data_IF_395075803520
#
_entry.id   IF_395075803520
#
_cell.length_a   1.000
_cell.length_b   1.000
_cell.length_c   1.000
_cell.angle_alpha   90.00
_cell.angle_beta   90.00
_cell.angle_gamma   90.00
#
_symmetry.space_group_name_H-M   'P 1'
#
loop_
_entity.id
_entity.type
_entity.pdbx_description
1 polymer ?
#
# COMPACT_ATOMS: atom_id res chain seq x y z
N UNK A 1 4.43 22.68 1.74
CA UNK A 1 3.55 22.28 3.68
C UNK A 1 3.67 23.57 4.52
N UNK A 2 2.82 23.16 4.91
CA UNK A 2 3.07 24.16 6.48
C UNK A 2 1.98 23.77 7.63
N UNK A 3 2.01 24.33 9.17
CA UNK A 3 1.78 23.37 10.06
C UNK A 3 0.90 24.60 10.63
N UNK A 4 -0.22 24.32 11.11
CA UNK A 4 -1.58 25.19 11.05
C UNK A 4 -1.75 24.90 13.16
N UNK A 5 -2.31 26.05 13.93
CA UNK A 5 -2.97 26.25 15.13
C UNK A 5 -3.91 26.74 14.71
N UNK A 6 -4.99 26.99 13.96
CA UNK A 6 -5.99 27.37 14.20
C UNK A 6 -6.54 26.91 12.64
N UNK A 7 -8.24 26.77 12.39
CA UNK A 7 -8.91 26.25 11.39
C UNK A 7 -8.33 27.52 10.27
N UNK A 8 -8.44 28.62 10.38
CA UNK A 8 -7.91 29.90 9.06
C UNK A 8 -6.73 30.11 8.58
N UNK A 9 -5.89 29.59 9.80
CA UNK A 9 -4.19 29.44 9.47
C UNK A 9 -4.38 27.74 8.43
N UNK A 10 -4.90 27.01 8.82
CA UNK A 10 -4.64 25.74 7.87
C UNK A 10 -5.49 25.77 6.89
N UNK A 11 -6.57 27.26 6.34
CA UNK A 11 -7.34 27.14 4.70
C UNK A 11 -6.13 28.22 4.20
N UNK A 12 -5.34 29.16 4.86
CA UNK A 12 -4.93 29.75 4.36
C UNK A 12 -3.05 28.91 3.76
N UNK A 13 -2.93 27.91 4.31
CA UNK A 13 -1.95 27.01 3.87
C UNK A 13 -2.70 25.78 2.82
N UNK A 14 -3.58 25.67 3.21
CA UNK A 14 -4.27 24.95 2.03
C UNK A 14 -4.36 25.44 0.54
N UNK A 15 -5.41 27.01 0.73
CA UNK A 15 -4.99 27.49 -0.04
C UNK A 15 -3.55 27.78 -0.90
N UNK A 16 -2.71 27.60 -0.15
CA UNK A 16 -1.13 28.13 -0.81
C UNK A 16 -0.59 26.78 -1.44
N UNK A 17 -1.28 25.70 -0.66
CA UNK A 17 -0.60 24.53 -1.21
C UNK A 17 -0.81 23.79 -2.03
N UNK A 18 -2.33 24.33 -2.40
CA UNK A 18 -3.22 23.52 -3.44
C UNK A 18 -4.18 22.17 -2.87
N UNK A 19 -4.78 22.00 -3.20
CA UNK A 19 -5.85 20.66 -3.01
C UNK A 19 -5.87 19.84 -3.99
N UNK A 20 -6.10 18.78 -3.64
CA UNK A 20 -6.17 17.67 -2.05
C UNK A 20 -4.71 17.88 -1.32
N UNK A 21 -5.26 18.26 -0.19
CA UNK A 21 -4.36 17.75 1.22
C UNK A 21 -4.37 17.46 2.21
N UNK A 22 -3.43 16.31 2.34
CA UNK A 22 -3.56 15.34 4.25
C UNK A 22 -2.85 16.13 4.78
N UNK A 23 -3.95 16.10 5.85
CA UNK A 23 -4.14 16.90 6.99
C UNK A 23 -3.61 15.85 8.05
N UNK A 24 -2.12 16.12 9.04
CA UNK A 24 -1.77 15.02 9.86
C UNK A 24 -1.52 15.96 11.17
N UNK A 25 -2.04 15.16 12.21
CA UNK A 25 -1.89 15.86 13.67
C UNK A 25 -0.66 15.51 13.92
N UNK A 26 -0.06 16.51 14.64
CA UNK A 26 1.31 15.83 15.55
C UNK A 26 1.49 14.88 16.21
N UNK A 27 2.45 14.25 16.55
CA UNK A 27 2.68 13.19 17.79
C UNK A 27 1.92 12.06 17.60
N UNK A 28 1.35 11.51 16.38
CA UNK A 28 0.32 10.49 16.36
C UNK A 28 1.24 9.26 15.65
N UNK A 29 0.91 7.84 16.11
CA UNK A 29 1.62 6.52 15.47
C UNK A 29 0.43 6.29 14.73
N UNK A 30 0.37 5.62 13.51
CA UNK A 30 -0.43 5.16 12.65
C UNK A 30 -1.60 5.46 12.10
N UNK A 31 -1.13 6.41 11.83
CA UNK A 31 -1.87 7.71 10.82
C UNK A 31 -3.00 8.46 11.73
N UNK A 32 -3.14 7.76 12.68
CA UNK A 32 -4.53 8.23 13.56
C UNK A 32 -5.14 9.48 13.39
N UNK A 33 -6.04 9.78 12.81
CA UNK A 33 -6.95 10.92 12.76
C UNK A 33 -6.14 12.01 11.57
N UNK A 34 -5.54 11.13 10.61
CA UNK A 34 -4.85 11.70 8.83
C UNK A 34 -6.56 11.39 8.52
N UNK A 35 -6.41 13.01 7.14
CA UNK A 35 -7.59 12.85 6.85
C UNK A 35 -6.92 13.30 5.23
N UNK A 36 -7.31 12.83 4.23
CA UNK A 36 -7.51 13.10 2.83
C UNK A 36 -8.69 14.68 2.70
N UNK A 37 -7.81 15.79 2.43
CA UNK A 37 -9.19 16.61 2.41
C UNK A 37 -9.16 17.20 0.46
N UNK A 38 -10.34 17.37 0.19
CA UNK A 38 -10.55 18.02 -1.22
C UNK A 38 -10.90 19.20 -1.36
N UNK A 39 -10.98 19.91 -0.75
CA UNK A 39 -12.01 21.36 -0.31
C UNK A 39 -11.94 21.64 0.84
N UNK A 40 -12.08 23.63 0.92
CA UNK A 40 -12.03 24.19 2.19
C UNK A 40 -13.55 23.83 3.38
N UNK A 41 -14.53 23.21 2.57
CA UNK A 41 -15.62 22.91 3.57
C UNK A 41 -15.27 21.56 4.36
N UNK A 42 -14.53 20.63 3.85
CA UNK A 42 -13.97 19.41 4.17
C UNK A 42 -12.44 19.80 5.10
N UNK A 43 -12.05 20.72 5.01
CA UNK A 43 -10.83 21.05 6.29
C UNK A 43 -11.49 21.85 7.11
N UNK A 44 -12.77 22.91 7.28
CA UNK A 44 -13.83 23.26 7.83
C UNK A 44 -13.81 22.49 9.34
N UNK A 45 -14.46 21.49 8.52
CA UNK A 45 -15.46 19.80 9.35
C UNK A 45 -14.12 19.46 10.31
N UNK A 46 -12.73 18.65 9.33
CA UNK A 46 -12.23 18.18 9.99
C UNK A 46 -11.30 19.03 11.41
N UNK A 47 -10.92 20.56 11.33
CA UNK A 47 -10.36 21.07 12.19
C UNK A 47 -11.44 21.28 13.22
N UNK A 48 -12.26 21.57 13.35
CA UNK A 48 -14.04 21.58 14.19
C UNK A 48 -13.99 20.23 14.71
N UNK A 49 -13.09 19.03 14.05
CA UNK A 49 -13.54 18.04 15.36
C UNK A 49 -12.57 18.11 16.64
N UNK A 50 -13.13 16.71 17.82
CA UNK A 50 -12.08 16.78 18.31
C UNK A 50 -10.65 16.57 18.70
N UNK A 51 -10.14 16.95 17.51
CA UNK A 51 -8.84 16.90 17.51
C UNK A 51 -8.23 18.08 18.26
N UNK A 52 -7.42 17.97 19.74
CA UNK A 52 -6.77 19.18 20.13
C UNK A 52 -5.72 19.95 19.53
N UNK A 53 -5.75 20.44 18.93
CA UNK A 53 -4.95 21.89 18.10
C UNK A 53 -4.14 22.71 19.00
N UNK A 54 -3.02 22.36 19.84
CA UNK A 54 -2.40 23.19 20.57
C UNK A 54 -1.23 23.54 19.61
N UNK A 55 -0.45 25.08 20.30
CA UNK A 55 1.22 25.34 19.75
C UNK A 55 1.95 24.31 20.01
N UNK A 56 1.93 23.54 20.79
CA UNK A 56 2.78 22.26 20.73
C UNK A 56 2.55 21.20 20.28
N UNK A 57 1.17 20.80 19.95
CA UNK A 57 0.37 20.28 19.06
C UNK A 57 -0.13 20.71 17.56
N UNK A 58 0.66 21.09 16.93
CA UNK A 58 -0.18 21.56 15.27
C UNK A 58 -0.50 20.70 14.44
N UNK A 59 -1.25 20.81 13.35
CA UNK A 59 -1.67 20.01 12.21
C UNK A 59 -0.82 20.49 11.49
N UNK A 60 -0.26 19.41 10.79
CA UNK A 60 0.71 19.48 9.16
C UNK A 60 -0.24 19.16 8.07
N UNK A 61 0.12 20.16 7.14
CA UNK A 61 -0.54 20.27 5.63
C UNK A 61 0.13 20.20 4.73
N UNK A 62 0.11 19.01 3.90
CA UNK A 62 0.95 18.86 2.90
C UNK A 62 0.05 18.37 1.54
N UNK A 63 0.74 18.84 0.53
CA UNK A 63 0.01 18.45 -0.54
C UNK A 63 0.45 17.10 -0.79
N UNK A 64 -1.37 16.39 -1.35
CA UNK A 64 -1.09 15.09 -1.10
C UNK A 64 -0.81 15.09 -2.83
N UNK A 65 0.05 13.91 -2.85
CA UNK A 65 0.61 13.32 -3.93
C UNK A 65 -0.15 12.29 -4.89
N UNK A 66 -1.27 12.44 -5.24
CA UNK A 66 -2.09 11.71 -5.99
C UNK A 66 -0.97 11.02 -7.11
N UNK A 67 -1.39 9.68 -7.43
CA UNK A 67 -0.67 8.38 -8.24
C UNK A 67 0.78 8.45 -7.35
N UNK A 68 1.23 8.79 -6.68
CA UNK A 68 2.90 8.42 -5.84
C UNK A 68 2.53 7.10 -5.71
N UNK A 69 3.85 6.61 -6.08
CA UNK A 69 4.40 5.17 -5.72
C UNK A 69 4.88 5.61 -3.60
N UNK A 70 4.54 4.68 -3.10
CA UNK A 70 5.29 4.54 -1.87
C UNK A 70 6.42 4.17 -1.48
N UNK A 71 7.27 4.24 -0.41
CA UNK A 71 8.34 3.55 -0.36
C UNK A 71 8.57 3.53 1.23
N UNK A 72 9.27 2.73 1.48
CA UNK A 72 10.20 2.71 2.88
C UNK A 72 10.98 1.94 2.89
N UNK A 73 11.85 2.77 3.84
CA UNK A 73 13.35 2.15 3.85
C UNK A 73 13.63 1.57 5.15
N UNK A 74 14.33 0.57 5.51
CA UNK A 74 14.52 0.17 7.14
C UNK A 74 16.70 0.18 6.79
N UNK A 75 17.19 1.02 7.41
CA UNK A 75 18.41 1.22 8.05
C UNK A 75 19.22 0.89 9.18
N UNK A 76 20.34 0.60 9.35
CA UNK A 76 20.98 0.35 10.59
C UNK A 76 21.95 2.26 10.44
N UNK A 77 22.30 2.76 11.60
CA UNK A 77 23.54 3.49 11.35
C UNK A 77 24.19 3.23 12.41
N UNK A 78 25.51 3.53 12.52
CA UNK A 78 26.29 3.44 13.87
C UNK A 78 26.92 4.86 14.18
N UNK A 79 26.32 5.78 12.95
CA UNK A 79 26.97 7.20 13.46
C UNK A 79 28.40 7.34 12.50
N UNK A 80 28.71 6.26 11.99
CA UNK A 80 29.47 7.07 10.69
C UNK A 80 28.98 6.00 9.31
N UNK A 81 28.96 4.87 9.77
CA UNK A 81 28.24 4.33 8.35
C UNK A 81 26.78 3.97 8.78
N UNK A 82 26.29 3.80 7.43
CA UNK A 82 24.79 3.78 7.45
C UNK A 82 24.87 2.59 6.62
N UNK A 83 23.43 1.78 7.00
CA UNK A 83 24.17 0.66 5.50
C UNK A 83 21.77 -0.01 5.63
N UNK A 84 21.90 0.70 4.70
CA UNK A 84 20.62 -0.17 3.87
C UNK A 84 19.96 -1.55 3.97
N UNK A 85 18.83 -1.90 5.37
CA UNK A 85 18.45 -2.59 5.20
C UNK A 85 17.68 -3.58 4.15
N UNK A 86 16.61 -2.53 3.21
CA UNK A 86 16.17 -2.77 1.83
C UNK A 86 15.34 -1.43 2.22
N UNK A 87 15.05 -1.62 0.59
CA UNK A 87 14.16 -0.55 0.26
C UNK A 87 12.95 -1.34 -0.41
N UNK A 88 11.95 -1.14 0.39
CA UNK A 88 10.22 -1.71 -0.21
C UNK A 88 9.46 -0.64 -1.02
N UNK A 89 9.19 -1.19 -2.14
CA UNK A 89 8.35 -0.39 -3.13
C UNK A 89 6.59 -0.97 -2.59
N UNK A 90 5.71 -0.13 -2.25
CA UNK A 90 4.30 -0.34 -1.98
C UNK A 90 3.63 -1.21 -3.23
N UNK A 91 2.65 -1.60 -3.25
CA UNK A 91 1.70 -2.14 -4.14
C UNK A 91 1.09 -0.86 -4.18
N UNK A 92 0.03 -0.50 -3.46
CA UNK A 92 -1.10 0.75 -3.14
C UNK A 92 0.16 1.83 -3.33
N UNK A 93 -0.88 2.70 -3.78
CA UNK A 93 -0.31 4.63 -4.21
C UNK A 93 -0.20 4.90 -2.65
N UNK A 94 0.31 6.07 -2.49
CA UNK A 94 0.84 6.82 -1.45
C UNK A 94 -0.39 7.13 -1.19
N UNK A 95 -1.00 7.93 -0.08
CA UNK A 95 -2.13 8.22 0.72
C UNK A 95 -3.21 6.87 1.15
N UNK A 96 -2.67 5.55 0.84
CA UNK A 96 -2.83 4.36 1.92
C UNK A 96 -1.83 4.71 2.56
N UNK A 97 -2.00 3.71 4.14
CA UNK A 97 -1.13 3.62 5.16
C UNK A 97 -0.34 2.63 5.18
N UNK A 98 0.96 2.47 5.06
CA UNK A 98 2.29 1.76 4.99
C UNK A 98 1.62 0.64 5.52
N UNK A 99 1.12 0.66 7.09
CA UNK A 99 1.00 -0.39 7.22
C UNK A 99 -0.01 -1.47 6.85
N UNK A 100 -1.03 -0.61 6.45
CA UNK A 100 -2.26 -1.73 5.41
C UNK A 100 -1.93 -2.06 4.56
N UNK A 101 -0.99 -1.35 3.04
CA UNK A 101 -0.27 -1.27 1.80
C UNK A 101 0.60 -2.97 1.86
N UNK A 102 0.53 -3.91 1.17
CA UNK A 102 1.20 -4.41 0.71
C UNK A 102 2.94 -4.10 -0.12
N UNK A 103 3.80 -4.66 0.38
CA UNK A 103 5.08 -4.15 0.13
C UNK A 103 5.93 -5.18 -0.22
N UNK A 104 6.94 -4.58 -1.80
CA UNK A 104 7.90 -6.32 -1.85
C UNK A 104 9.26 -5.78 -2.43
N UNK A 105 9.87 -6.42 -1.38
CA UNK A 105 11.54 -6.31 -1.90
C UNK A 105 11.97 -7.66 -2.64
N UNK A 106 12.82 -7.67 -3.58
CA UNK A 106 13.38 -5.85 -4.02
C UNK A 106 12.01 -4.86 -4.69
N UNK A 107 12.89 -3.56 -4.55
CA UNK A 107 11.95 -3.17 -5.60
C UNK A 107 10.86 -3.32 -7.12
N UNK A 108 10.22 -3.44 -7.56
CA UNK A 108 10.00 -3.53 -8.67
C UNK A 108 9.57 -3.18 -10.16
N UNK A 109 9.61 -2.02 -9.90
CA UNK A 109 9.31 -0.94 -10.57
C UNK A 109 9.89 0.63 -10.77
N UNK A 110 10.73 0.94 -9.83
CA UNK A 110 11.37 1.89 -9.38
C UNK A 110 13.11 1.95 -10.43
N UNK A 111 13.01 3.15 -10.81
CA UNK A 111 14.54 3.11 -11.43
C UNK A 111 15.61 3.17 -10.79
N UNK A 112 16.91 3.16 -11.38
CA UNK A 112 18.29 2.94 -10.74
C UNK A 112 18.46 4.20 -10.21
N UNK A 113 18.03 5.60 -10.59
CA UNK A 113 18.75 6.63 -10.58
C UNK A 113 17.37 7.06 -9.17
N UNK A 114 16.57 6.69 -9.46
CA UNK A 114 15.71 6.74 -8.18
C UNK A 114 15.84 6.15 -6.80
N UNK A 115 16.23 4.88 -6.67
CA UNK A 115 16.79 4.19 -5.93
C UNK A 115 17.84 5.06 -5.21
N UNK A 116 18.63 5.10 -5.98
CA UNK A 116 20.17 6.18 -5.85
C UNK A 116 19.92 7.06 -5.02
N UNK A 117 18.72 7.98 -5.43
CA UNK A 117 18.47 9.07 -5.13
C UNK A 117 17.56 9.21 -3.31
N UNK A 118 17.18 8.25 -3.09
CA UNK A 118 16.20 7.43 -1.68
C UNK A 118 17.49 6.82 -1.05
N UNK A 119 18.23 6.40 -1.65
CA UNK A 119 19.50 5.74 -0.59
C UNK A 119 20.50 6.60 -0.18
N UNK A 120 20.71 7.40 -1.13
CA UNK A 120 21.99 9.25 -0.68
C UNK A 120 20.93 10.03 0.55
N UNK A 121 19.29 10.21 0.19
CA UNK A 121 18.90 10.80 1.42
C UNK A 121 18.40 10.31 2.74
N UNK A 122 18.56 8.48 2.41
CA UNK A 122 17.94 8.05 3.68
C UNK A 122 19.79 8.22 4.41
N UNK A 123 20.80 8.17 3.92
CA UNK A 123 21.46 8.41 4.58
C UNK A 123 22.38 9.57 4.91
N UNK A 124 21.99 11.01 4.22
CA UNK A 124 22.20 11.82 4.46
C UNK A 124 21.44 12.04 6.11
N UNK A 125 20.26 12.02 6.15
CA UNK A 125 19.33 11.77 7.07
C UNK A 125 19.12 11.23 8.42
N UNK A 126 19.83 9.93 8.22
CA UNK A 126 20.47 9.04 9.15
C UNK A 126 22.18 10.15 9.74
N UNK A 127 22.84 10.82 9.49
CA UNK A 127 24.07 11.61 9.60
C UNK A 127 23.26 13.01 10.35
N UNK A 128 22.30 13.48 9.71
CA UNK A 128 22.25 14.62 10.10
C UNK A 128 21.44 14.63 11.64
N UNK A 129 20.65 13.04 11.43
CA UNK A 129 19.79 13.22 12.75
C UNK A 129 20.21 12.38 13.73
N UNK A 130 21.68 12.17 13.78
CA UNK A 130 22.75 11.38 14.60
C UNK A 130 22.28 9.84 14.88
N UNK A 131 21.95 8.95 14.05
CA UNK A 131 21.16 8.13 14.31
C UNK A 131 22.22 7.15 14.93
N UNK A 132 21.65 6.19 15.68
CA UNK A 132 22.37 5.26 16.28
C UNK A 132 21.95 4.25 16.59
N UNK A 133 21.66 2.97 15.91
CA UNK A 133 20.70 2.07 15.70
C UNK A 133 20.03 1.90 14.58
N UNK A 134 18.51 1.79 14.70
CA UNK A 134 17.59 1.43 13.25
C UNK A 134 17.10 2.79 13.41
N UNK A 135 17.06 3.06 12.03
CA UNK A 135 15.92 4.31 11.43
C UNK A 135 15.40 3.84 10.41
N UNK A 136 13.58 4.23 10.24
CA UNK A 136 12.85 4.10 8.55
C UNK A 136 12.63 5.39 8.24
N UNK A 137 12.69 5.49 6.88
CA UNK A 137 12.27 6.62 5.94
C UNK A 137 11.01 6.02 5.14
N UNK A 138 10.03 7.03 5.24
CA UNK A 138 8.98 6.73 4.28
C UNK A 138 9.02 8.25 3.11
N UNK A 139 9.14 7.44 1.41
CA UNK A 139 9.00 8.38 0.64
C UNK A 139 7.98 8.45 -0.44
N UNK A 140 7.81 9.15 -1.07
CA UNK A 140 6.54 9.14 -1.96
C UNK A 140 7.70 9.29 -3.41
N UNK A 141 7.18 8.44 -4.63
CA UNK A 141 7.92 8.73 -5.68
C UNK A 141 6.79 9.36 -6.81
N UNK A 142 7.41 10.46 -7.40
CA UNK A 142 6.22 10.49 -8.84
C UNK A 142 6.80 10.79 -10.34
N UNK A 143 7.04 9.73 -10.60
CA UNK A 143 7.83 10.02 -12.49
C UNK A 143 9.33 9.70 -11.44
N UNK A 144 10.35 10.36 -11.76
CA UNK A 144 11.53 10.51 -11.12
C UNK A 144 11.82 11.57 -9.88
N UNK A 145 10.54 12.09 -9.45
CA UNK A 145 11.19 12.62 -8.09
C UNK A 145 11.08 12.28 -7.15
N UNK A 146 11.87 12.47 -5.88
CA UNK A 146 11.63 11.62 -4.77
C UNK A 146 11.15 12.65 -3.56
N UNK A 147 10.29 12.45 -3.14
CA UNK A 147 9.49 13.25 -1.51
C UNK A 147 9.69 12.13 -0.09
N UNK A 148 10.31 12.96 0.37
CA UNK A 148 10.42 12.53 1.84
C UNK A 148 8.96 12.83 2.48
N UNK A 149 8.59 11.75 3.32
CA UNK A 149 6.81 11.90 4.07
C UNK A 149 7.66 11.97 5.39
N UNK A 150 8.38 11.02 5.96
CA UNK A 150 8.42 10.99 7.16
C UNK A 150 9.62 10.45 7.62
N UNK A 151 10.42 10.60 8.48
CA UNK A 151 11.54 9.85 9.42
C UNK A 151 11.25 9.49 10.55
N UNK A 152 11.49 8.13 10.68
CA UNK A 152 11.33 7.33 12.44
C UNK A 152 12.64 6.99 12.68
N UNK A 153 13.42 7.97 13.79
CA UNK A 153 14.37 7.42 13.87
C UNK A 153 14.40 6.19 15.17
N UNK A 154 14.19 4.62 15.15
CA UNK A 154 13.70 4.25 15.46
C UNK A 154 13.56 2.69 14.71
N UNK A 155 13.04 1.93 15.41
CA UNK A 155 12.93 0.32 14.46
C UNK A 155 10.96 0.53 13.97
N UNK A 156 11.33 0.62 12.78
CA UNK A 156 9.91 0.26 12.27
C UNK A 156 9.11 -1.03 12.57
N UNK A 157 7.96 -1.25 11.49
CA UNK A 157 7.29 -2.66 11.85
C UNK A 157 7.78 -4.10 11.09
N UNK A 158 8.57 -3.12 9.77
CA UNK A 158 8.99 -3.71 8.89
C UNK A 158 10.10 -4.18 8.87
N UNK A 159 11.20 -4.04 10.10
CA UNK A 159 12.17 -4.46 10.28
C UNK A 159 12.30 -6.24 10.76
N UNK A 160 11.02 -7.17 11.13
CA UNK A 160 11.15 -8.26 11.02
C UNK A 160 11.09 -8.78 9.19
N UNK A 161 10.10 -8.13 8.92
CA UNK A 161 10.00 -8.62 7.08
C UNK A 161 11.60 -8.39 6.30
N UNK A 162 11.97 -7.16 6.61
CA UNK A 162 13.20 -6.87 6.01
C UNK A 162 14.36 -8.40 6.28
N UNK A 163 14.34 -8.35 8.03
CA UNK A 163 14.75 -9.13 8.00
C UNK A 163 15.33 -10.78 7.78
N UNK A 164 14.06 -10.68 7.46
CA UNK A 164 13.35 -12.40 6.53
C UNK A 164 13.91 -12.31 5.39
N UNK A 165 13.57 -10.96 4.68
CA UNK A 165 13.90 -11.18 3.28
C UNK A 165 14.96 -11.44 2.97
N UNK A 166 15.82 -10.63 3.40
CA UNK A 166 17.50 -10.67 3.51
C UNK A 166 18.21 -11.55 4.50
N UNK A 167 17.73 -12.16 4.92
CA UNK A 167 18.94 -13.11 6.08
C UNK A 167 19.57 -12.80 6.90
N UNK A 168 19.49 -11.69 7.69
CA UNK A 168 19.94 -10.71 8.61
C UNK A 168 19.01 -10.28 9.35
N UNK A 169 19.37 -10.20 10.85
CA UNK A 169 19.03 -10.01 11.88
C UNK A 169 18.83 -8.51 12.55
N UNK A 170 18.33 -7.93 11.71
CA UNK A 170 18.65 -6.06 12.29
C UNK A 170 18.45 -5.51 12.69
N UNK A 171 17.25 -6.14 13.98
CA UNK A 171 17.16 -5.74 15.48
C UNK A 171 18.26 -5.96 16.37
N UNK A 172 18.62 -7.46 16.25
CA UNK A 172 20.01 -7.80 17.03
C UNK A 172 21.60 -6.98 16.52
N UNK A 173 21.73 -6.71 15.20
CA UNK A 173 22.28 -5.62 14.90
C UNK A 173 22.35 -4.33 15.51
N UNK A 174 21.31 -4.04 15.39
CA UNK A 174 21.14 -2.12 16.00
C UNK A 174 21.11 -1.95 17.16
N UNK A 175 20.66 -3.61 18.18
CA UNK A 175 20.92 -3.71 19.54
C UNK A 175 22.49 -3.43 19.97
N UNK A 176 22.87 -4.51 19.16
CA UNK A 176 24.43 -4.18 19.15
C UNK A 176 25.40 -3.37 18.83
N UNK A 177 24.47 -2.01 18.22
CA UNK A 177 25.22 -0.89 17.51
C UNK A 177 24.68 0.32 18.73
N UNK A 178 23.62 0.14 19.17
CA UNK A 178 23.71 1.00 20.42
C UNK A 178 24.62 0.49 21.56
N UNK A 179 24.96 -0.75 21.86
CA UNK A 179 26.15 -1.50 22.93
C UNK A 179 27.22 -0.41 22.55
N UNK A 180 27.05 0.17 21.23
CA UNK A 180 28.72 0.70 21.34
C UNK A 180 29.55 -0.57 20.26
N UNK A 181 28.97 -1.12 19.54
CA UNK A 181 29.47 -1.63 18.30
C UNK A 181 29.50 -1.40 17.44
N UNK A 182 29.99 -1.12 16.13
CA UNK A 182 30.57 -0.86 15.06
C UNK A 182 29.87 -1.53 13.74
N UNK A 183 29.31 -1.24 12.97
CA UNK A 183 28.52 -1.99 11.49
C UNK A 183 29.78 -2.75 11.02
N UNK A 184 31.06 -2.33 10.98
CA UNK A 184 32.16 -2.66 10.54
C UNK A 184 32.67 -4.24 11.09
N UNK A 185 32.78 -3.90 12.71
CA UNK A 185 33.23 -4.73 13.76
C UNK A 185 31.83 -5.58 13.72
N UNK A 186 30.60 -6.02 13.02
CA UNK A 186 29.47 -6.87 13.18
C UNK A 186 29.15 -6.77 11.67
N UNK A 187 30.33 -6.69 10.75
CA UNK A 187 30.30 -7.47 9.33
C UNK A 187 29.07 -6.89 8.47
N UNK A 188 28.38 -6.00 8.95
CA UNK A 188 27.48 -5.58 7.93
C UNK A 188 27.23 -4.32 7.51
N UNK A 189 28.16 -4.20 5.93
CA UNK A 189 28.97 -2.81 5.92
C UNK A 189 28.20 -2.36 4.41
N UNK A 190 27.05 -3.68 3.58
CA UNK A 190 26.94 -3.64 2.46
C UNK A 190 25.51 -4.30 2.69
N UNK A 191 24.68 -3.08 1.83
CA UNK A 191 23.37 -3.48 1.51
C UNK A 191 23.29 -5.01 0.67
N UNK A 192 22.09 -5.75 1.03
CA UNK A 192 21.95 -7.29 0.50
C UNK A 192 20.54 -6.98 -0.27
N UNK A 193 21.00 -7.54 -1.48
CA UNK A 193 19.54 -7.23 -2.51
C UNK A 193 19.29 -8.81 -2.59
N UNK A 194 18.51 -9.43 -2.27
CA UNK A 194 17.46 -10.77 -2.32
C UNK A 194 17.59 -10.87 -4.04
N UNK A 195 17.86 -12.17 -4.13
CA UNK A 195 17.95 -13.11 -5.70
C UNK A 195 16.32 -13.29 -6.03
N UNK A 196 14.91 -13.25 -5.34
CA UNK A 196 14.00 -13.76 -4.69
C UNK A 196 13.23 -12.30 -4.82
N UNK A 197 11.89 -12.44 -4.72
CA UNK A 197 10.86 -11.90 -4.08
C UNK A 197 10.39 -11.73 -2.90
N UNK A 198 10.24 -11.27 -1.98
CA UNK A 198 9.63 -11.15 -1.08
C UNK A 198 8.35 -10.17 -0.87
N UNK A 199 6.93 -10.93 -0.78
CA UNK A 199 5.99 -9.50 -0.41
C UNK A 199 5.14 -9.84 0.45
N UNK A 200 5.23 -8.42 1.65
CA UNK A 200 4.46 -8.22 2.92
C UNK A 200 2.74 -7.85 2.75
N UNK A 201 1.59 -8.76 2.49
CA UNK A 201 0.49 -8.35 2.63
C UNK A 201 0.00 -8.12 4.36
N UNK A 202 -0.78 -7.17 4.45
CA UNK A 202 -1.93 -6.95 5.56
C UNK A 202 -2.49 -8.10 5.61
N UNK A 203 -3.25 -7.89 7.03
CA UNK A 203 -4.34 -9.50 7.44
C UNK A 203 -5.06 -8.10 8.21
N UNK A 204 -6.61 -8.09 7.81
CA UNK A 204 -7.42 -6.95 8.33
C UNK A 204 -8.38 -8.00 8.84
N UNK A 205 -9.05 -7.36 10.48
CA UNK A 205 -10.39 -7.64 11.21
C UNK A 205 -11.68 -7.76 10.40
N UNK A 206 -11.62 -7.58 9.37
CA UNK A 206 -13.10 -6.94 8.99
C UNK A 206 -13.90 -7.82 8.77
N UNK A 207 -13.62 -8.96 9.10
CA UNK A 207 -15.17 -10.11 9.32
C UNK A 207 -15.51 -10.04 10.64
N UNK A 208 -14.43 -9.07 11.53
CA UNK A 208 -15.13 -9.21 13.16
C UNK A 208 -15.98 -8.01 13.31
N UNK A 209 -16.01 -7.26 12.01
CA UNK A 209 -16.92 -5.71 12.54
C UNK A 209 -17.96 -5.73 10.97
N UNK A 210 -19.07 -5.86 11.17
CA UNK A 210 -19.89 -6.15 9.65
C UNK A 210 -20.68 -5.11 9.74
N UNK A 211 -21.02 -4.62 8.66
CA UNK A 211 -21.53 -3.22 7.98
C UNK A 211 -20.46 -2.40 8.16
N UNK A 212 -19.38 -2.33 8.54
CA UNK A 212 -18.41 -1.24 8.53
C UNK A 212 -17.51 -1.51 7.00
N UNK A 213 -16.99 0.18 6.07
CA UNK A 213 -16.32 0.00 5.86
C UNK A 213 -14.88 -0.07 5.43
N UNK A 214 -14.14 -1.23 4.22
CA UNK A 214 -13.54 -1.92 4.25
C UNK A 214 -12.52 -1.37 3.50
N UNK A 215 -12.69 0.25 2.85
CA UNK A 215 -12.21 1.06 2.02
C UNK A 215 -10.75 1.16 2.97
N UNK A 216 -9.39 1.68 2.13
CA UNK A 216 -8.37 1.71 2.73
C UNK A 216 -7.70 2.96 2.78
N UNK A 217 -7.28 3.78 3.66
CA UNK A 217 -6.40 5.17 3.63
C UNK A 217 -5.72 5.23 4.68
N UNK A 218 -5.21 7.12 4.73
CA UNK A 218 -4.56 7.43 5.85
C UNK A 218 -4.17 6.77 7.32
N UNK A 219 -5.06 6.21 7.38
CA UNK A 219 -5.23 5.47 8.85
C UNK A 219 -5.37 4.03 9.10
N UNK A 220 -4.66 3.04 9.80
CA UNK A 220 -4.10 1.96 9.68
C UNK A 220 -5.40 1.20 10.28
N UNK A 221 -5.62 0.14 9.68
CA UNK A 221 -6.46 -0.77 10.02
C UNK A 221 -6.50 -2.14 10.28
N UNK A 222 -5.01 -2.25 9.73
CA UNK A 222 -4.94 -4.03 9.97
C UNK A 222 -4.04 -4.70 11.22
N UNK A 223 -4.32 -5.30 11.72
CA UNK A 223 -3.70 -5.75 12.81
C UNK A 223 -2.86 -7.29 12.73
N UNK A 224 -2.13 -7.76 11.68
CA UNK A 224 -1.45 -8.34 11.22
C UNK A 224 -1.19 -8.49 10.05
N UNK A 225 0.22 -9.53 9.57
CA UNK A 225 0.60 -9.15 8.08
C UNK A 225 1.14 -10.48 7.87
N UNK A 226 1.42 -11.30 6.78
CA UNK A 226 1.61 -12.29 6.14
C UNK A 226 2.94 -11.45 4.83
N UNK A 227 3.74 -12.82 4.70
CA UNK A 227 4.89 -12.85 3.68
C UNK A 227 4.86 -14.30 2.95
N UNK A 228 5.07 -13.66 1.64
CA UNK A 228 5.08 -14.22 0.48
C UNK A 228 6.19 -14.63 -0.28
N UNK A 229 6.76 -15.60 -0.50
CA UNK A 229 8.06 -15.80 -0.88
C UNK A 229 8.62 -16.28 -2.51
N UNK A 230 9.08 -15.80 -3.47
CA UNK A 230 9.26 -16.63 -4.11
C UNK A 230 10.16 -16.01 -5.54
N UNK A 231 10.99 -16.61 -6.17
CA UNK A 231 11.79 -16.27 -7.17
C UNK A 231 10.81 -15.30 -8.49
N UNK A 232 9.81 -15.70 -8.36
CA UNK A 232 9.02 -14.68 -9.41
C UNK A 232 8.07 -14.40 -8.36
N UNK A 233 7.99 -12.69 -9.10
CA UNK A 233 6.68 -11.89 -7.98
C UNK A 233 5.45 -11.79 -7.96
N UNK A 234 5.13 -12.34 -9.25
CA UNK A 234 3.80 -13.00 -9.23
C UNK A 234 3.06 -14.20 -8.50
N UNK A 235 4.33 -15.15 -8.48
CA UNK A 235 3.65 -16.34 -7.41
C UNK A 235 4.15 -15.94 -5.92
N UNK A 236 5.39 -14.43 -5.39
CA UNK A 236 5.54 -13.81 -4.19
C UNK A 236 4.39 -13.57 -3.83
N UNK A 237 3.24 -12.86 -4.45
CA UNK A 237 1.80 -11.64 -4.23
C UNK A 237 1.19 -12.89 -4.18
N UNK A 238 1.17 -13.64 -5.05
CA UNK A 238 -0.20 -14.94 -5.29
C UNK A 238 -0.11 -16.10 -3.85
N UNK A 239 1.39 -15.46 -2.97
CA UNK A 239 1.04 -16.83 -1.79
C UNK A 239 0.82 -15.70 -0.86
N UNK A 240 1.06 -14.57 -0.66
CA UNK A 240 0.40 -13.56 0.11
C UNK A 240 -0.99 -13.54 0.31
N UNK A 241 -1.38 -13.22 -0.94
CA UNK A 241 -2.69 -13.34 -0.81
C UNK A 241 -3.64 -14.61 -0.51
N UNK A 242 -2.76 -15.73 -0.54
CA UNK A 242 -2.83 -17.22 -0.16
C UNK A 242 -3.41 -16.90 1.20
N UNK A 243 -2.24 -16.58 1.99
CA UNK A 243 -2.15 -16.29 3.58
C UNK A 243 -2.87 -15.42 3.97
N UNK A 244 -3.22 -14.58 3.43
CA UNK A 244 -4.17 -13.30 3.80
C UNK A 244 -5.38 -13.55 3.04
N UNK A 245 -6.18 -14.36 3.65
CA UNK A 245 -7.61 -15.38 2.40
C UNK A 245 -8.91 -13.69 2.07
N UNK A 246 -9.51 -13.99 1.31
CA UNK A 246 -9.27 -15.29 0.51
C UNK A 246 -8.36 -15.15 -0.84
N UNK A 247 -8.11 -16.62 -1.41
CA UNK A 247 -6.93 -16.38 -2.32
C UNK A 247 -7.30 -16.26 -3.46
N UNK A 248 -6.60 -15.74 -4.43
CA UNK A 248 -6.25 -14.94 -5.92
C UNK A 248 -7.21 -16.55 -6.75
N UNK A 249 -8.33 -16.01 -7.77
CA UNK A 249 -8.88 -16.60 -8.21
C UNK A 249 -8.06 -17.26 -10.04
N UNK A 250 -8.33 -18.68 -10.12
CA UNK A 250 -7.68 -18.81 -11.38
C UNK A 250 -7.93 -18.47 -12.52
N UNK A 251 -9.75 -18.32 -12.50
CA UNK A 251 -10.70 -18.18 -14.11
C UNK A 251 -11.66 -17.76 -13.19
N UNK A 252 -12.96 -17.27 -14.29
CA UNK A 252 -14.30 -17.19 -13.52
C UNK A 252 -14.43 -15.26 -14.30
N UNK A 253 -15.52 -14.59 -13.49
CA UNK A 253 -15.63 -13.46 -14.08
C UNK A 253 -15.12 -12.54 -12.57
N UNK A 254 -14.84 -11.38 -13.12
CA UNK A 254 -14.42 -10.07 -12.68
C UNK A 254 -15.39 -9.44 -12.68
N UNK A 255 -15.83 -8.87 -11.64
CA UNK A 255 -16.99 -7.52 -11.44
C UNK A 255 -15.98 -6.30 -11.26
N UNK A 256 -16.00 -5.31 -12.27
CA UNK A 256 -15.10 -3.95 -11.98
C UNK A 256 -16.43 -2.71 -11.90
N UNK A 257 -15.91 -2.00 -10.93
CA UNK A 257 -16.65 -0.86 -10.48
C UNK A 257 -15.68 0.21 -9.84
N UNK A 258 -15.12 1.13 -10.60
CA UNK A 258 -14.28 2.29 -10.02
C UNK A 258 -14.45 3.75 -10.17
N UNK A 259 -13.87 4.83 -9.38
CA UNK A 259 -14.35 6.11 -9.07
C UNK A 259 -13.42 6.52 -10.74
N UNK A 260 -14.31 7.87 -10.77
CA UNK A 260 -14.49 8.14 -12.40
C UNK A 260 -12.61 9.15 -12.65
N UNK A 261 -11.44 8.84 -11.42
CA UNK A 261 -10.25 9.06 -11.93
C UNK A 261 -9.71 8.47 -12.12
N UNK A 262 -10.39 7.00 -11.59
CA UNK A 262 -9.14 5.22 -12.34
C UNK A 262 -9.86 4.81 -13.76
N UNK A 263 -10.85 5.28 -14.06
CA UNK A 263 -11.59 4.96 -15.34
C UNK A 263 -10.67 4.78 -16.80
N UNK A 264 -9.54 5.36 -16.62
CA UNK A 264 -8.80 4.88 -17.74
C UNK A 264 -7.31 3.75 -17.37
N UNK A 265 -7.33 4.28 -16.36
CA UNK A 265 -6.11 3.48 -15.62
C UNK A 265 -6.77 1.56 -15.67
N UNK A 266 -8.14 1.63 -15.17
CA UNK A 266 -8.39 0.50 -14.99
C UNK A 266 -8.31 -0.30 -16.68
N UNK A 267 -8.47 0.50 -17.13
CA UNK A 267 -8.68 -0.18 -18.66
C UNK A 267 -7.66 -1.17 -18.65
N UNK A 268 -6.32 -0.92 -18.99
CA UNK A 268 -5.30 -1.97 -19.01
C UNK A 268 -5.30 -2.98 -18.24
N UNK A 269 -5.59 -2.87 -17.06
CA UNK A 269 -6.23 -4.42 -15.77
C UNK A 269 -7.45 -4.99 -16.43
N UNK A 270 -8.32 -4.42 -16.77
CA UNK A 270 -9.17 -5.52 -17.23
C UNK A 270 -9.08 -6.07 -18.76
N UNK A 271 -7.94 -5.36 -19.62
CA UNK A 271 -7.56 -5.91 -20.51
C UNK A 271 -6.79 -7.75 -19.97
N UNK A 272 -6.04 -7.45 -19.06
CA UNK A 272 -5.16 -8.56 -18.72
C UNK A 272 -5.88 -9.65 -17.97
N UNK A 273 -6.98 -9.30 -17.40
CA UNK A 273 -7.99 -10.18 -16.76
C UNK A 273 -8.64 -11.10 -18.26
N UNK A 274 -9.14 -10.14 -18.74
CA UNK A 274 -9.63 -10.85 -20.61
C UNK A 274 -8.76 -12.04 -20.80
N UNK A 275 -6.91 -11.44 -20.90
CA UNK A 275 -6.25 -12.09 -21.51
C UNK A 275 -5.93 -13.50 -20.70
N UNK A 276 -6.12 -13.04 -19.31
CA UNK A 276 -6.48 -14.55 -18.68
C UNK A 276 -7.48 -15.15 -18.70
N UNK A 277 -8.36 -15.40 -19.33
CA UNK A 277 -9.77 -15.86 -19.88
C UNK A 277 -10.50 -15.32 -18.73
N UNK A 278 -10.58 -14.36 -17.91
CA UNK A 278 -11.63 -13.71 -17.33
C UNK A 278 -13.19 -12.98 -18.01
N UNK A 279 -14.39 -13.49 -17.66
CA UNK A 279 -15.13 -12.75 -18.09
C UNK A 279 -15.50 -11.26 -17.31
N UNK A 280 -15.54 -10.19 -17.85
CA UNK A 280 -15.88 -8.65 -17.37
C UNK A 280 -17.37 -8.39 -17.46
N UNK A 281 -17.86 -8.27 -15.67
CA UNK A 281 -19.00 -7.89 -15.44
C UNK A 281 -18.92 -6.49 -15.05
N UNK A 282 -19.29 -5.47 -15.13
CA UNK A 282 -19.24 -4.32 -14.65
C UNK A 282 -20.64 -3.09 -14.93
N UNK A 283 -20.40 -2.12 -13.79
CA UNK A 283 -21.61 -1.20 -13.46
C UNK A 283 -21.54 -0.22 -14.74
N UNK A 284 -22.78 0.79 -14.84
CA UNK A 284 -22.99 1.38 -15.74
C UNK A 284 -21.61 2.24 -16.70
N UNK A 285 -21.43 3.28 -15.56
CA UNK A 285 -20.54 4.12 -15.81
C UNK A 285 -18.84 3.41 -16.27
N UNK A 286 -18.64 2.64 -15.56
CA UNK A 286 -17.26 1.73 -15.60
C UNK A 286 -17.04 0.89 -17.24
N UNK A 287 -18.70 0.38 -17.66
CA UNK A 287 -18.63 -0.06 -18.76
C UNK A 287 -18.74 1.12 -19.68
N UNK A 288 -19.22 1.49 -19.89
CA UNK A 288 -18.95 2.69 -20.47
C UNK A 288 -17.18 2.79 -21.18
N UNK A 289 -16.68 3.36 -20.24
CA UNK A 289 -15.02 3.69 -20.44
C UNK A 289 -14.25 2.43 -21.02
N UNK A 290 -15.01 0.80 -20.24
CA UNK A 290 -14.20 -0.44 -20.69
C UNK A 290 -14.29 -0.51 -22.11
N UNK A 291 -15.89 -0.13 -22.79
CA UNK A 291 -16.26 -0.47 -23.97
C UNK A 291 -15.31 0.69 -25.17
N UNK A 292 -14.92 1.98 -24.53
CA UNK A 292 -14.13 2.84 -25.42
C UNK A 292 -12.94 2.29 -25.25
N UNK A 293 -12.21 1.58 -24.60
CA UNK A 293 -11.29 0.45 -24.96
C UNK A 293 -11.32 -0.90 -25.63
N UNK A 294 -12.40 -0.85 -25.62
CA UNK A 294 -12.95 -2.53 -26.81
C UNK A 294 -12.62 -3.54 -26.03
N UNK A 295 -13.55 -3.18 -24.49
CA UNK A 295 -13.22 -4.50 -23.85
C UNK A 295 -15.02 -5.02 -23.77
N UNK A 296 -15.31 -6.26 -24.14
CA UNK A 296 -16.26 -6.81 -23.46
C UNK A 296 -16.41 -6.85 -22.46
N UNK A 297 -17.95 -6.17 -22.00
CA UNK A 297 -18.29 -6.08 -20.74
C UNK A 297 -20.08 -6.65 -20.80
N UNK A 298 -20.23 -7.48 -19.81
CA UNK A 298 -21.40 -7.71 -19.27
C UNK A 298 -22.41 -7.00 -18.53
N UNK A 299 -22.82 -5.98 -19.09
CA UNK A 299 -23.66 -4.94 -17.79
C UNK A 299 -24.79 -5.54 -17.15
N UNK A 300 -24.37 -5.12 -15.42
CA UNK A 300 -25.18 -5.61 -14.28
C UNK A 300 -25.70 -4.08 -13.70
N UNK A 301 -26.79 -3.94 -13.47
CA UNK A 301 -27.53 -2.77 -12.35
C UNK A 301 -26.80 -2.40 -11.43
N UNK A 302 -26.63 -1.23 -11.37
CA UNK A 302 -26.69 -0.83 -9.47
C UNK A 302 -27.48 -1.49 -8.62
N UNK A 303 -27.19 -1.49 -7.25
CA UNK A 303 -28.29 -1.63 -6.52
C UNK A 303 -29.68 -0.85 -6.43
N UNK A 304 -29.95 0.19 -6.64
CA UNK A 304 -30.69 1.11 -7.15
C UNK A 304 -31.52 0.98 -8.27
N UNK A 305 -30.93 0.38 -9.66
CA UNK A 305 -31.21 0.47 -10.97
C UNK A 305 -32.48 -0.66 -11.07
N UNK A 306 -31.66 -1.76 -10.84
CA UNK A 306 -33.02 -3.21 -11.12
C UNK A 306 -32.05 -4.23 -10.42
N UNK A 307 -32.57 -5.42 -10.67
CA UNK A 307 -32.41 -7.02 -10.75
C UNK A 307 -32.10 -7.40 -12.38
N UNK A 308 -31.03 -8.28 -12.15
CA UNK A 308 -29.96 -8.49 -11.45
C UNK A 308 -28.92 -7.26 -11.27
N UNK A 309 -28.75 -7.15 -10.06
CA UNK A 309 -27.90 -6.06 -9.45
C UNK A 309 -25.89 -7.21 -9.05
N UNK A 310 -25.20 -6.64 -8.86
CA UNK A 310 -24.14 -7.28 -8.70
C UNK A 310 -24.21 -7.65 -7.08
N UNK A 311 -25.08 -7.65 -5.98
CA UNK A 311 -25.15 -8.50 -5.37
C UNK A 311 -26.20 -9.63 -4.80
N UNK A 312 -26.83 -9.96 -6.00
CA UNK A 312 -27.19 -10.94 -6.39
C UNK A 312 -26.68 -11.93 -7.43
N UNK A 313 -26.04 -11.38 -8.15
CA UNK A 313 -24.38 -11.94 -8.91
C UNK A 313 -23.34 -12.43 -7.66
N UNK A 314 -23.06 -11.78 -7.05
CA UNK A 314 -22.29 -12.61 -5.44
C UNK A 314 -22.72 -13.37 -4.81
N UNK A 315 -23.98 -13.07 -4.37
CA UNK A 315 -24.90 -14.79 -4.05
C UNK A 315 -25.26 -16.11 -4.45
N UNK A 316 -25.10 -15.47 -6.23
CA UNK A 316 -25.52 -16.56 -7.21
C UNK A 316 -23.88 -17.55 -7.23
N UNK A 317 -22.89 -16.67 -6.84
CA UNK A 317 -21.32 -17.77 -6.55
C UNK A 317 -20.81 -17.16 -8.59
N UNK A 318 -21.49 -16.22 -9.35
CA UNK A 318 -21.21 -15.69 -10.45
C UNK A 318 -19.55 -14.87 -10.90
N UNK A 319 -19.28 -14.16 -9.32
CA UNK A 319 -18.48 -13.35 -9.38
C UNK A 319 -17.02 -14.18 -8.36
N UNK A 320 -15.93 -13.96 -8.91
CA UNK A 320 -14.19 -14.26 -9.05
C UNK A 320 -13.75 -13.34 -7.79
N UNK A 321 -13.65 -12.13 -8.43
CA UNK A 321 -13.21 -11.06 -8.58
C UNK A 321 -13.29 -10.21 -8.22
N UNK A 322 -13.24 -8.87 -7.52
CA UNK A 322 -14.03 -7.62 -7.51
C UNK A 322 -13.24 -6.54 -7.02
N UNK A 323 -12.94 -5.91 -7.99
CA UNK A 323 -12.15 -4.62 -8.62
C UNK A 323 -13.20 -3.26 -8.10
N UNK A 324 -12.91 -2.61 -6.84
CA UNK A 324 -14.25 -1.65 -6.68
C UNK A 324 -13.19 -0.53 -5.87
N UNK A 325 -12.50 0.41 -6.98
CA UNK A 325 -12.13 1.80 -5.73
C UNK A 325 -13.06 2.72 -5.53
N UNK A 326 -12.98 3.27 -4.14
CA UNK A 326 -13.85 4.02 -3.43
C UNK A 326 -13.73 5.32 -3.89
N UNK A 327 -15.18 6.38 -3.93
CA UNK A 327 -15.28 7.59 -4.21
C UNK A 327 -15.56 8.27 -3.47
N UNK A 328 -14.58 9.47 -3.11
CA UNK A 328 -14.87 10.66 -2.62
C UNK A 328 -14.38 10.17 -0.74
N UNK A 329 -14.80 10.84 0.59
CA UNK A 329 -14.71 11.28 2.04
C UNK A 329 -16.06 10.15 2.56
N UNK A 330 -17.35 9.75 1.88
CA UNK A 330 -18.17 9.28 2.35
C UNK A 330 -18.25 8.20 1.37
N UNK A 331 -17.86 6.61 1.30
CA UNK A 331 -18.30 6.03 0.00
C UNK A 331 -19.85 5.63 0.18
N UNK A 332 -20.09 5.70 -0.97
CA UNK A 332 -21.82 5.70 -1.49
C UNK A 332 -22.05 4.62 -0.66
N UNK A 333 -22.71 4.84 -0.12
CA UNK A 333 -23.88 3.50 0.82
C UNK A 333 -23.69 2.09 0.65
N UNK A 334 -23.95 2.10 -0.89
CA UNK A 334 -24.01 1.26 -2.16
C UNK A 334 -22.72 0.13 -1.92
N UNK A 335 -21.45 1.34 -2.12
CA UNK A 335 -20.32 0.63 -2.43
C UNK A 335 -19.62 -0.28 -1.01
N UNK A 336 -20.22 0.26 0.02
CA UNK A 336 -20.11 0.01 1.57
C UNK A 336 -20.42 -1.51 1.54
N UNK A 337 -21.98 -1.85 0.70
CA UNK A 337 -22.72 -3.01 0.61
C UNK A 337 -22.03 -4.15 0.09
N UNK A 338 -21.48 -3.67 -1.49
CA UNK A 338 -20.88 -4.42 -2.18
C UNK A 338 -19.52 -4.93 -1.55
N UNK A 339 -18.82 -4.10 -0.33
CA UNK A 339 -17.40 -4.78 -0.03
C UNK A 339 -17.87 -5.63 1.00
N UNK A 340 -18.68 -5.23 1.54
CA UNK A 340 -19.18 -6.68 2.69
C UNK A 340 -19.41 -7.26 2.18
N UNK A 341 -20.47 -7.35 1.03
CA UNK A 341 -21.39 -8.96 0.60
C UNK A 341 -19.77 -9.36 0.06
N UNK A 342 -19.11 -9.11 -0.53
CA UNK A 342 -17.93 -9.31 -1.17
C UNK A 342 -16.87 -10.50 0.25
N UNK A 343 -16.90 -9.62 0.92
CA UNK A 343 -15.82 -10.47 2.25
C UNK A 343 -16.93 -10.99 2.48
N UNK A 344 -17.90 -11.11 3.04
CA UNK A 344 -18.79 -12.02 3.63
C UNK A 344 -18.89 -13.90 2.38
N UNK A 345 -18.77 -13.38 1.35
CA UNK A 345 -19.03 -14.47 -0.04
C UNK A 345 -17.42 -14.66 0.15
N UNK A 346 -16.46 -14.26 0.90
CA UNK A 346 -14.85 -14.58 0.69
C UNK A 346 -14.21 -14.31 -0.92
N UNK A 347 -14.94 -13.62 -1.49
CA UNK A 347 -14.65 -12.79 -2.77
C UNK A 347 -13.11 -11.68 -2.38
N UNK A 348 -12.52 -12.30 -3.26
CA UNK A 348 -11.26 -11.29 -3.12
C UNK A 348 -11.44 -9.86 -4.21
N UNK A 349 -11.23 -9.09 -2.92
CA UNK A 349 -11.37 -7.75 -3.58
C UNK A 349 -10.15 -6.55 -3.63
N UNK A 350 -10.46 -5.93 -4.89
CA UNK A 350 -9.36 -5.05 -4.53
C UNK A 350 -9.65 -3.45 -4.39
N UNK A 351 -9.79 -2.96 -3.74
CA UNK A 351 -9.52 -1.08 -3.25
C UNK A 351 -9.27 -0.14 -3.97
N UNK A 352 -7.86 -0.50 -5.36
CA UNK A 352 -7.21 0.06 -5.71
C UNK A 352 -6.68 -0.70 -7.02
N UNK A 353 -6.38 -0.27 -8.11
CA UNK A 353 -6.05 -0.23 -9.35
C UNK A 353 -4.73 -0.91 -9.73
N UNK A 354 -4.10 -0.43 -8.52
CA UNK A 354 -2.42 -0.96 -8.25
C UNK A 354 -2.36 -2.45 -7.82
N UNK A 355 -3.14 -2.56 -6.69
CA UNK A 355 -3.53 -4.04 -5.98
C UNK A 355 -4.02 -5.12 -7.53
N UNK A 356 -5.40 -4.62 -7.86
CA UNK A 356 -5.58 -4.87 -8.86
C UNK A 356 -4.76 -5.77 -10.18
N UNK A 357 -3.91 -4.56 -10.90
CA UNK A 357 -2.93 -5.28 -11.50
C UNK A 357 -1.74 -6.13 -10.94
N UNK A 358 -1.62 -5.83 -9.75
CA UNK A 358 -0.81 -6.66 -8.96
C UNK A 358 -1.29 -8.25 -8.61
N UNK A 359 -2.95 -8.06 -8.52
CA UNK A 359 -3.63 -9.53 -8.31
C UNK A 359 -3.70 -10.20 -10.31
N UNK A 360 -3.86 -9.32 -10.80
CA UNK A 360 -3.47 -10.12 -12.43
C UNK A 360 -2.68 -10.69 -12.87
N UNK A 361 -1.37 -10.13 -12.38
CA UNK A 361 -0.30 -10.31 -12.42
C UNK A 361 0.27 -11.68 -11.30
N UNK A 362 -0.24 -12.39 -10.22
CA UNK A 362 -0.34 -12.91 -9.52
C UNK A 362 -1.21 -14.14 -10.18
N UNK A 363 -2.39 -14.13 -10.59
CA UNK A 363 -3.05 -15.03 -11.22
C UNK A 363 -2.09 -15.47 -12.84
N UNK A 364 -1.50 -14.61 -13.38
CA UNK A 364 -0.72 -14.53 -14.23
C UNK A 364 0.23 -16.14 -14.45
N UNK A 365 0.81 -15.76 -13.14
CA UNK A 365 2.01 -16.83 -12.51
C UNK A 365 1.20 -18.21 -12.10
N UNK A 366 0.14 -18.40 -11.73
CA UNK A 366 -0.76 -19.16 -10.67
C UNK A 366 -1.04 -20.44 -12.29
N UNK A 367 -1.60 -19.16 -12.96
CA UNK A 367 -2.02 -20.18 -14.38
C UNK A 367 -0.76 -21.08 -15.04
N UNK A 368 0.62 -20.09 -14.86
CA UNK A 368 1.59 -20.77 -15.64
C UNK A 368 2.92 -21.79 -14.93
N UNK A 369 2.80 -21.44 -14.13
CA UNK A 369 3.56 -22.37 -12.64
C UNK A 369 2.83 -22.63 -11.67
N UNK A 370 3.33 -23.68 -10.95
CA UNK A 370 3.08 -24.47 -9.72
C UNK A 370 3.46 -24.17 -8.77
N UNK A 371 2.87 -23.67 -7.54
CA UNK A 371 3.21 -23.00 -6.46
C UNK A 371 4.38 -24.27 -5.75
N UNK A 372 5.33 -23.49 -4.98
CA UNK A 372 6.90 -24.41 -4.73
C UNK A 372 6.83 -23.77 -2.87
N UNK A 373 7.11 -24.92 -2.00
CA UNK A 373 7.55 -24.13 -0.88
C UNK A 373 8.84 -24.01 -1.07
N UNK A 374 9.77 -23.47 0.20
CA UNK A 374 10.80 -23.44 0.57
C UNK A 374 11.07 -23.17 1.82
N UNK A 375 11.81 -23.67 2.59
CA UNK A 375 12.27 -22.87 3.87
C UNK A 375 12.98 -21.82 3.74
N UNK A 376 13.26 -20.90 4.73
CA UNK A 376 13.89 -19.54 5.13
C UNK A 376 15.41 -20.15 5.08
N UNK A 377 15.60 -21.27 5.75
CA UNK A 377 17.13 -21.69 5.61
C UNK A 377 17.56 -21.34 4.37
N UNK A 378 16.59 -22.25 3.03
CA UNK A 378 17.03 -22.49 1.67
C UNK A 378 17.46 -21.54 0.88
N UNK A 379 16.38 -20.58 1.43
CA UNK A 379 16.45 -18.88 0.72
C UNK A 379 18.11 -18.43 1.09
N UNK A 380 18.44 -18.61 2.48
CA UNK A 380 19.18 -17.56 3.35
C UNK A 380 20.38 -18.60 2.88
N UNK A 381 20.65 -19.76 2.50
CA UNK A 381 21.85 -20.71 2.19
C UNK A 381 22.31 -20.33 0.88
N UNK A 382 21.89 -19.64 0.35
CA UNK A 382 21.87 -19.18 -1.24
C UNK A 382 22.13 -17.89 -1.29
N UNK A 383 22.67 -17.03 -0.26
CA UNK A 383 22.91 -15.73 0.09
C UNK A 383 24.25 -15.97 0.90
N UNK A 384 24.93 -16.48 0.84
CA UNK A 384 26.80 -16.91 1.69
C UNK A 384 26.87 -15.36 1.37
N UNK A 385 26.78 -14.70 2.88
CA UNK A 385 27.67 -13.28 2.99
C UNK A 385 29.17 -13.83 2.71
#
# INVERSE_FOLDING_TARGET
>A
NGSAISTDDAIAIANKVGYPVLVRPSFVLGGRAMELVYNEGDLRRYMGSAIEVTPDRPVLIDRFLEDAVEVDVDCISDGETTVIGAIMEHIEEAGIHSGDSACVIPTFSLSQKVLDEISLATRAMARELNVRGLMNVQFAVKGEDVYVLEVNPRASRTVPFVSKAIGVPLAKLAAKVMAGGSLRELGFTREIVPKHFSVKEAVFPFLRYEGLDISLGPEMKSTGEVMGMDVDLGLAYAKSQMAAPPPLPKKGKVFVSVKDTDKEAVIPVAREFVKLGFEIISTSGTAKALSKGKIKVTKVFKIHEGRPNVLDRIKNGDINFIINTPSGKIPREHEVVIRNAALAAKIPIMTTVRAALASANGIRSLQKRKVQVRSLQEYHCSGGL
#
